data_IF_167793094414
#
_entry.id   IF_167793094414
#
_cell.length_a   1.000
_cell.length_b   1.000
_cell.length_c   1.000
_cell.angle_alpha   90.00
_cell.angle_beta   90.00
_cell.angle_gamma   90.00
#
_symmetry.space_group_name_H-M   'P 1'
#
loop_
_entity.id
_entity.type
_entity.pdbx_description
1 polymer ?
#
# COMPACT_ATOMS: atom_id res chain seq x y z
N UNK A 1 -6.36 -5.23 23.85
CA UNK A 1 -6.78 -5.46 22.57
C UNK A 1 -6.54 -6.87 21.79
N UNK A 2 -7.46 -7.30 21.20
CA UNK A 2 -7.51 -8.10 20.92
C UNK A 2 -6.39 -8.38 19.28
N UNK A 3 -5.69 -8.84 19.16
CA UNK A 3 -4.21 -9.22 18.15
C UNK A 3 -5.30 -9.64 16.87
N UNK A 4 -5.64 -9.64 16.09
CA UNK A 4 -6.41 -9.43 14.77
C UNK A 4 -5.22 -10.35 13.55
N UNK A 5 -4.14 -10.24 13.71
CA UNK A 5 -3.42 -10.62 12.70
C UNK A 5 -2.17 -11.27 13.64
N UNK A 6 -2.83 -12.06 15.06
CA UNK A 6 -1.59 -12.99 15.23
C UNK A 6 -1.06 -13.77 14.41
N UNK A 7 -0.02 -14.36 14.65
CA UNK A 7 1.13 -15.60 13.85
C UNK A 7 1.01 -14.99 12.59
N UNK A 8 0.41 -14.26 11.85
CA UNK A 8 0.65 -14.16 10.41
C UNK A 8 1.22 -13.02 9.77
N UNK A 9 1.90 -13.44 8.92
CA UNK A 9 3.70 -12.88 8.18
C UNK A 9 2.95 -11.97 7.37
N UNK A 10 3.30 -10.56 7.18
CA UNK A 10 3.09 -9.55 6.15
C UNK A 10 4.04 -9.22 5.23
N UNK A 11 4.16 -8.98 4.01
CA UNK A 11 5.57 -8.06 3.13
C UNK A 11 4.06 -6.77 2.85
N UNK A 12 5.59 -5.40 3.27
CA UNK A 12 5.09 -4.16 3.07
C UNK A 12 6.18 -3.76 2.35
N UNK A 13 5.77 -3.58 1.11
CA UNK A 13 6.51 -2.74 -0.34
C UNK A 13 6.95 -1.22 0.18
N UNK A 14 7.61 -0.78 -0.14
CA UNK A 14 8.27 0.70 0.19
C UNK A 14 7.84 0.88 1.98
N UNK A 15 8.35 0.38 2.39
CA UNK A 15 8.52 0.64 3.55
C UNK A 15 8.80 1.71 5.11
N UNK A 16 9.89 1.87 4.08
CA UNK A 16 11.34 2.64 5.02
C UNK A 16 10.90 3.94 5.13
N UNK A 17 9.54 4.25 5.06
CA UNK A 17 8.98 5.67 5.21
C UNK A 17 7.68 5.93 4.69
N UNK A 18 6.93 7.27 4.90
CA UNK A 18 5.74 7.54 4.68
C UNK A 18 4.72 6.19 5.36
N UNK A 19 3.48 6.45 4.10
CA UNK A 19 2.33 5.53 4.44
C UNK A 19 3.17 3.90 4.67
N UNK A 20 4.04 3.46 3.92
CA UNK A 20 4.28 1.54 3.88
C UNK A 20 5.37 1.46 5.78
N UNK A 21 5.66 2.99 6.28
CA UNK A 21 6.20 2.52 7.75
C UNK A 21 5.12 2.50 8.82
N UNK A 22 4.03 3.44 8.08
CA UNK A 22 2.40 3.78 9.30
C UNK A 22 1.82 2.43 9.33
N UNK A 23 1.69 1.70 7.80
CA UNK A 23 1.10 0.93 7.78
C UNK A 23 1.83 -0.83 8.50
N UNK A 24 2.87 -0.94 8.48
CA UNK A 24 3.97 -1.78 8.87
C UNK A 24 3.98 -1.86 10.61
N UNK A 25 4.00 -0.23 10.89
CA UNK A 25 3.80 -0.32 12.69
C UNK A 25 2.16 -0.97 13.04
N UNK A 26 1.36 -0.49 12.27
CA UNK A 26 -0.08 -1.26 12.48
C UNK A 26 -0.51 -2.32 12.26
N UNK A 27 0.47 -3.10 11.34
CA UNK A 27 0.15 -4.62 11.38
C UNK A 27 0.58 -5.10 12.35
N UNK A 28 1.91 -4.89 12.85
CA UNK A 28 2.97 -5.30 13.81
C UNK A 28 2.09 -5.30 14.97
N UNK A 29 1.79 -3.93 15.49
CA UNK A 29 0.35 -3.76 16.60
C UNK A 29 -0.39 -4.82 16.19
N UNK A 30 -1.32 -4.64 15.48
CA UNK A 30 -2.18 -5.80 15.38
C UNK A 30 -1.75 -7.75 15.50
N UNK A 31 -0.59 -7.77 15.76
CA UNK A 31 0.25 -9.06 15.78
C UNK A 31 0.68 -9.49 14.73
N UNK A 32 0.95 -9.03 13.36
CA UNK A 32 1.65 -10.18 12.15
C UNK A 32 3.28 -9.22 12.74
N UNK A 33 4.13 -10.27 11.89
CA UNK A 33 5.46 -9.85 11.85
C UNK A 33 5.23 -10.05 10.84
N UNK A 34 5.88 -8.23 10.50
CA UNK A 34 6.22 -7.73 8.74
C UNK A 34 7.60 -7.76 8.85
N UNK A 35 7.79 -7.45 7.18
CA UNK A 35 8.65 -7.67 6.51
C UNK A 35 8.67 -6.38 6.04
N UNK A 36 9.67 -5.30 6.25
CA UNK A 36 9.87 -3.97 6.41
C UNK A 36 10.66 -3.63 4.79
N UNK A 37 10.02 -4.07 3.71
CA UNK A 37 10.54 -3.68 2.00
C UNK A 37 11.37 -2.37 1.91
N UNK A 38 12.81 -2.64 1.47
CA UNK A 38 13.28 -1.48 0.87
C UNK A 38 13.59 -1.43 -0.67
N UNK A 39 13.99 -0.45 -1.48
CA UNK A 39 14.34 -0.51 -2.43
C UNK A 39 15.82 -0.77 -2.76
N UNK A 40 16.27 0.40 -2.28
CA UNK A 40 18.28 0.21 -2.47
C UNK A 40 18.50 0.62 -1.15
N UNK A 41 20.06 0.68 -1.38
CA UNK A 41 20.76 0.55 -0.31
C UNK A 41 20.87 1.96 0.51
N UNK A 42 20.54 2.83 -0.12
CA UNK A 42 21.05 4.23 0.55
C UNK A 42 19.04 4.32 1.63
N UNK A 43 18.31 3.80 1.75
CA UNK A 43 16.92 3.43 2.32
C UNK A 43 17.06 2.94 3.39
N UNK A 44 18.29 1.86 3.40
CA UNK A 44 18.03 0.56 4.45
C UNK A 44 17.80 1.45 6.06
N UNK A 45 19.14 2.41 6.38
CA UNK A 45 19.12 2.70 7.64
C UNK A 45 17.37 3.24 8.15
N UNK A 46 16.53 3.91 7.04
CA UNK A 46 15.47 4.47 7.23
C UNK A 46 14.34 2.87 7.61
N UNK A 47 14.87 1.96 6.72
CA UNK A 47 14.11 0.87 7.33
C UNK A 47 14.71 0.37 8.40
N UNK A 48 15.70 0.40 9.07
CA UNK A 48 16.19 0.04 9.98
C UNK A 48 15.20 0.68 11.65
N UNK A 49 15.45 2.29 11.17
CA UNK A 49 14.52 3.04 12.21
C UNK A 49 13.53 2.29 12.53
N UNK A 50 12.95 2.10 10.94
CA UNK A 50 11.27 1.90 11.31
C UNK A 50 10.81 0.05 11.81
N UNK A 51 12.26 -0.85 11.65
CA UNK A 51 12.22 -2.00 12.30
C UNK A 51 12.38 -1.68 14.11
N UNK A 52 13.23 -0.97 13.76
CA UNK A 52 13.48 -0.76 15.57
C UNK A 52 12.41 0.05 16.48
N UNK A 53 11.62 0.75 15.81
CA UNK A 53 10.36 1.53 16.30
C UNK A 53 9.29 0.20 16.70
N UNK A 54 9.40 -1.16 15.41
CA UNK A 54 8.04 -1.98 15.75
C UNK A 54 8.91 -2.76 16.91
N UNK A 55 9.90 -3.20 17.33
CA UNK A 55 10.34 -4.46 18.06
C UNK A 55 9.94 -3.28 19.37
N UNK A 56 10.63 -2.11 19.82
CA UNK A 56 11.09 -1.38 20.86
C UNK A 56 9.69 -1.26 21.28
N UNK A 57 8.72 -1.44 20.06
CA UNK A 57 6.97 -1.58 20.65
C UNK A 57 6.66 -3.33 20.58
N UNK A 58 7.57 -3.71 21.08
CA UNK A 58 7.02 -5.47 21.05
C UNK A 58 6.42 -5.88 20.16
N UNK A 59 6.55 -5.89 18.93
CA UNK A 59 6.49 -6.71 17.52
C UNK A 59 7.11 -7.26 16.64
N UNK A 60 7.36 -8.08 15.71
CA UNK A 60 8.45 -8.94 15.49
C UNK A 60 8.52 -8.01 13.52
N UNK A 61 9.60 -8.41 13.14
CA UNK A 61 9.91 -7.97 12.22
C UNK A 61 11.07 -8.47 11.22
N UNK A 62 11.34 -8.22 9.98
CA UNK A 62 13.10 -8.04 9.14
C UNK A 62 12.97 -6.68 8.50
N UNK A 63 13.78 -6.10 8.21
CA UNK A 63 14.03 -5.62 6.77
C UNK A 63 14.52 -6.44 5.31
N UNK A 64 13.76 -6.03 4.23
CA UNK A 64 14.25 -6.99 3.36
C UNK A 64 14.69 -5.51 2.05
N UNK A 65 15.92 -5.98 1.47
CA UNK A 65 16.32 -4.86 0.39
C UNK A 65 15.70 -5.92 -0.82
N UNK A 66 14.48 -4.82 -1.72
CA UNK A 66 13.89 -5.51 -2.89
C UNK A 66 13.74 -4.23 -3.43
N UNK A 67 14.17 -3.96 -5.14
CA UNK A 67 13.41 -3.32 -5.96
C UNK A 67 12.05 -3.80 -6.80
N UNK A 68 11.19 -3.37 -6.29
CA UNK A 68 9.74 -4.53 -6.70
C UNK A 68 9.96 -4.03 -8.47
N UNK A 69 10.35 -3.80 -8.83
CA UNK A 69 10.20 -3.66 -10.25
C UNK A 69 11.01 -4.29 -10.97
N UNK A 70 11.79 -5.34 -10.50
CA UNK A 70 12.88 -6.57 -10.68
C UNK A 70 12.22 -7.79 -10.18
N UNK A 71 11.54 -8.10 -11.19
CA UNK A 71 11.46 -9.58 -11.12
C UNK A 71 11.85 -10.81 -10.25
N UNK A 72 13.05 -10.45 -10.87
CA UNK A 72 14.37 -11.59 -10.03
C UNK A 72 14.54 -11.68 -8.48
N UNK A 73 14.26 -9.83 -8.44
CA UNK A 73 14.79 -9.57 -6.71
C UNK A 73 12.80 -9.81 -6.11
N UNK A 74 11.82 -9.11 -6.38
CA UNK A 74 11.03 -9.91 -6.10
C UNK A 74 10.53 -11.62 -5.64
N UNK A 75 11.30 -12.51 -6.98
CA UNK A 75 10.82 -13.71 -6.83
C UNK A 75 11.93 -14.43 -5.22
N UNK A 76 13.08 -13.63 -5.39
CA UNK A 76 14.22 -13.83 -4.11
C UNK A 76 13.47 -13.41 -3.01
N UNK A 77 12.76 -12.24 -2.88
CA UNK A 77 12.31 -11.86 -1.45
C UNK A 77 11.18 -13.09 -1.29
N UNK A 78 10.29 -13.01 -1.85
CA UNK A 78 9.13 -13.98 -1.56
C UNK A 78 9.66 -15.52 -0.76
N UNK A 79 10.84 -16.21 -1.49
CA UNK A 79 11.49 -17.37 -1.37
C UNK A 79 12.17 -17.59 0.07
N UNK A 80 12.91 -15.86 0.26
CA UNK A 80 13.64 -16.20 1.14
C UNK A 80 12.48 -15.86 2.43
N UNK A 81 11.16 -15.08 2.33
CA UNK A 81 10.57 -14.64 3.57
C UNK A 81 9.59 -16.40 3.69
N UNK A 82 9.38 -16.91 3.07
CA UNK A 82 8.28 -18.08 3.21
C UNK A 82 9.72 -18.97 3.73
N UNK A 83 11.05 -19.09 3.13
CA UNK A 83 12.07 -20.27 3.92
C UNK A 83 12.35 -19.79 5.59
N UNK A 84 12.41 -18.66 5.80
CA UNK A 84 12.26 -18.29 7.07
C UNK A 84 10.76 -17.89 7.87
N UNK A 85 9.73 -17.81 7.46
CA UNK A 85 8.77 -17.92 8.15
C UNK A 85 7.85 -18.76 8.04
N UNK A 86 8.25 -19.90 6.84
CA UNK A 86 7.03 -20.85 6.84
C UNK A 86 6.30 -20.49 5.45
N UNK A 87 5.71 -19.22 5.58
CA UNK A 87 4.56 -18.69 4.61
C UNK A 87 4.80 -16.89 4.70
N UNK A 88 3.92 -16.54 3.49
CA UNK A 88 3.09 -15.26 3.26
C UNK A 88 2.10 -15.21 4.13
N UNK A 89 1.24 -14.64 4.81
CA UNK A 89 0.02 -14.39 4.84
C UNK A 89 -0.84 -13.23 4.47
N UNK A 90 0.00 -12.17 3.93
CA UNK A 90 -0.38 -10.79 3.89
C UNK A 90 0.44 -10.03 3.13
N UNK A 91 -0.07 -9.36 1.50
CA UNK A 91 0.73 -8.72 1.64
C UNK A 91 0.10 -7.45 0.59
N UNK A 92 0.93 -6.03 1.36
CA UNK A 92 0.46 -4.42 1.08
C UNK A 92 1.50 -4.04 0.34
N UNK A 93 1.23 -3.67 -1.12
CA UNK A 93 1.59 -3.34 -2.24
C UNK A 93 1.79 -1.93 -2.11
N UNK A 94 2.30 -1.19 -1.19
CA UNK A 94 2.98 0.27 -1.13
C UNK A 94 3.86 0.77 -2.69
N UNK A 95 4.59 0.59 -2.14
CA UNK A 95 6.15 0.61 -2.68
C UNK A 95 5.45 1.78 -4.11
N UNK A 96 5.77 3.01 -4.22
CA UNK A 96 5.22 3.76 -5.37
C UNK A 96 5.76 5.24 -5.34
N UNK A 97 6.36 5.43 -6.31
CA UNK A 97 6.63 7.18 -6.60
C UNK A 97 6.18 7.68 -7.73
N UNK A 98 6.17 9.29 -7.68
CA UNK A 98 6.15 10.20 -8.77
C UNK A 98 7.54 10.58 -9.81
N UNK A 99 7.76 11.17 -10.93
CA UNK A 99 8.16 11.66 -11.92
C UNK A 99 7.07 12.36 -13.00
N UNK A 100 6.60 13.97 -12.41
CA UNK A 100 5.64 14.84 -12.34
C UNK A 100 6.84 15.29 -14.13
N UNK A 101 5.31 15.58 -15.15
CA UNK A 101 5.97 16.62 -16.42
C UNK A 101 4.59 17.17 -17.07
N UNK A 102 4.46 18.04 -17.43
CA UNK A 102 3.75 18.41 -18.67
C UNK A 102 3.66 17.28 -19.69
N UNK A 103 2.02 16.83 -20.05
CA UNK A 103 2.16 16.07 -20.74
C UNK A 103 2.73 15.83 -22.46
N UNK A 104 3.27 17.13 -22.78
CA UNK A 104 4.10 17.10 -23.99
C UNK A 104 5.74 17.14 -23.59
N UNK A 105 5.90 17.79 -22.63
CA UNK A 105 7.34 17.23 -21.99
C UNK A 105 7.43 15.75 -20.83
N UNK A 106 6.99 14.67 -20.83
CA UNK A 106 6.37 13.87 -20.03
C UNK A 106 7.70 12.89 -21.12
N UNK A 107 8.70 12.39 -20.75
CA UNK A 107 9.84 11.66 -21.72
C UNK A 107 9.16 10.09 -21.50
N UNK A 108 9.51 9.19 -21.96
CA UNK A 108 9.38 8.05 -22.10
C UNK A 108 9.92 6.75 -20.99
N UNK A 109 10.81 7.63 -20.51
CA UNK A 109 11.61 7.33 -19.25
C UNK A 109 10.86 7.17 -17.98
N UNK A 110 10.91 8.57 -17.79
CA UNK A 110 9.70 9.47 -16.95
C UNK A 110 8.32 8.41 -16.60
N UNK A 111 7.72 8.16 -18.13
CA UNK A 111 6.73 7.12 -18.20
C UNK A 111 6.75 6.06 -17.34
N UNK A 112 7.56 5.00 -17.91
CA UNK A 112 8.47 3.55 -17.90
C UNK A 112 8.50 3.43 -16.35
N UNK A 113 9.40 4.54 -16.22
CA UNK A 113 9.94 4.57 -14.77
C UNK A 113 8.77 4.19 -13.54
N UNK A 114 7.73 5.62 -13.66
CA UNK A 114 6.80 5.37 -12.85
C UNK A 114 5.72 3.78 -12.99
N UNK A 115 5.56 3.76 -14.22
CA UNK A 115 4.66 2.41 -13.96
C UNK A 115 5.23 0.97 -13.76
N UNK A 116 6.41 1.12 -13.80
CA UNK A 116 7.56 -0.07 -13.62
C UNK A 116 7.40 -0.55 -12.07
N UNK A 117 7.43 0.70 -11.30
CA UNK A 117 7.36 0.61 -9.97
C UNK A 117 6.01 0.40 -9.01
N UNK A 118 5.14 1.75 -9.80
CA UNK A 118 3.67 1.57 -9.47
C UNK A 118 2.71 0.33 -9.63
N UNK A 119 3.16 -0.10 -10.87
CA UNK A 119 2.25 -0.81 -11.66
C UNK A 119 2.42 -2.35 -11.79
N UNK A 120 3.96 -2.55 -12.73
CA UNK A 120 4.11 -3.62 -12.82
C UNK A 120 4.53 -4.04 -11.33
N UNK A 121 5.20 -3.18 -10.51
CA UNK A 121 5.73 -3.94 -8.94
C UNK A 121 4.86 -4.69 -8.08
N UNK A 122 3.69 -3.77 -8.28
CA UNK A 122 2.69 -4.53 -7.44
C UNK A 122 1.80 -6.06 -8.45
N UNK A 123 1.72 -6.04 -9.22
CA UNK A 123 1.56 -7.21 -10.40
C UNK A 123 2.64 -8.15 -9.86
N UNK A 124 4.04 -8.10 -9.87
CA UNK A 124 5.14 -9.14 -9.69
C UNK A 124 5.06 -9.41 -8.41
N UNK A 125 4.81 -8.44 -7.53
CA UNK A 125 4.25 -9.10 -5.71
C UNK A 125 3.29 -9.52 -5.58
N UNK A 126 2.13 -9.47 -6.62
CA UNK A 126 0.57 -9.85 -6.13
C UNK A 126 0.70 -11.52 -6.64
N UNK A 127 1.69 -11.44 -8.06
CA UNK A 127 1.67 -13.20 -8.54
C UNK A 127 2.45 -13.93 -7.24
N UNK A 128 3.58 -13.73 -6.90
CA UNK A 128 4.23 -14.35 -5.86
C UNK A 128 3.92 -14.16 -4.28
N UNK A 129 2.60 -13.39 -4.10
CA UNK A 129 2.03 -13.90 -2.81
C UNK A 129 1.05 -14.64 -3.25
N UNK A 130 -0.46 -14.49 -4.67
CA UNK A 130 -0.90 -15.75 -4.82
C UNK A 130 -0.27 -16.91 -4.93
N UNK A 131 0.64 -17.19 -5.81
CA UNK A 131 1.11 -18.39 -5.92
C UNK A 131 1.70 -19.62 -4.45
N UNK A 132 1.73 -18.59 -3.66
CA UNK A 132 2.12 -19.09 -1.94
C UNK A 132 1.07 -19.15 -1.39
N UNK A 133 -0.30 -18.32 -1.27
CA UNK A 133 -1.48 -18.44 -1.09
C UNK A 133 -1.93 -20.12 -1.67
N UNK A 134 -2.09 -20.30 -2.93
CA UNK A 134 -2.62 -21.30 -3.52
C UNK A 134 -2.35 -22.50 -3.11
N UNK A 135 -0.86 -22.55 -3.01
CA UNK A 135 -0.24 -23.72 -2.35
C UNK A 135 -0.15 -23.89 -0.79
N UNK A 136 -0.24 -23.35 -0.24
CA UNK A 136 -0.95 -23.26 1.44
C UNK A 136 -2.04 -23.69 1.54
N UNK A 137 -3.28 -22.61 1.29
CA UNK A 137 -4.46 -22.78 1.06
C UNK A 137 -5.13 -22.29 2.82
N UNK A 138 -5.98 -22.52 3.22
CA UNK A 138 -6.59 -21.58 4.00
C UNK A 138 -5.96 -22.48 5.33
N UNK A 139 -5.45 -21.74 6.44
CA UNK A 139 -5.22 -21.86 8.15
C UNK A 139 -6.26 -21.07 8.74
N UNK A 140 -6.97 -22.18 9.11
CA UNK A 140 -8.51 -21.52 10.03
C UNK A 140 -7.82 -20.94 11.46
N UNK A 141 -6.76 -21.37 12.03
CA UNK A 141 -5.97 -21.34 13.23
C UNK A 141 -5.77 -19.66 13.36
N UNK A 142 -5.06 -18.89 11.69
CA UNK A 142 -5.23 -18.01 11.71
C UNK A 142 -5.93 -16.87 10.84
N UNK A 143 -6.79 -17.84 9.98
CA UNK A 143 -7.60 -16.99 9.33
C UNK A 143 -8.35 -17.60 8.72
N UNK A 144 -9.82 -16.79 8.03
CA UNK A 144 -10.60 -17.55 7.15
C UNK A 144 -10.18 -17.54 5.80
N UNK A 145 -9.73 -16.39 5.33
CA UNK A 145 -9.10 -16.07 4.26
C UNK A 145 -7.75 -17.10 4.08
N UNK A 146 -7.29 -17.63 2.78
CA UNK A 146 -5.74 -18.15 2.25
C UNK A 146 -4.84 -16.98 2.36
N UNK A 147 -5.24 -16.27 1.75
CA UNK A 147 -4.37 -14.81 1.93
C UNK A 147 -5.20 -13.64 1.36
N UNK A 148 -4.18 -12.37 1.73
CA UNK A 148 -5.09 -11.22 1.77
C UNK A 148 -3.65 -10.13 0.66
N UNK A 149 -4.42 -9.39 0.00
CA UNK A 149 -3.63 -8.43 -0.75
C UNK A 149 -4.28 -7.07 -0.34
N UNK A 150 -3.61 -6.30 -0.15
CA UNK A 150 -4.10 -4.83 -0.31
C UNK A 150 -3.04 -3.82 -0.84
N UNK A 151 -3.85 -3.18 -2.31
CA UNK A 151 -2.79 -2.77 -3.09
C UNK A 151 -3.05 -0.80 -2.68
N UNK A 152 -1.74 0.03 -2.77
CA UNK A 152 -1.98 0.93 -2.30
C UNK A 152 -2.02 1.93 -3.43
N UNK A 153 -3.66 2.27 -4.02
CA UNK A 153 -3.32 3.01 -4.53
C UNK A 153 -3.78 4.89 -4.55
N UNK A 154 -4.31 5.24 -5.06
CA UNK A 154 -4.89 7.15 -4.51
C UNK A 154 -6.07 7.61 -5.41
N UNK A 155 -6.47 8.56 -4.75
CA UNK A 155 -7.70 9.17 -5.14
C UNK A 155 -7.48 9.33 -6.44
N UNK A 156 -6.13 9.48 -7.58
CA UNK A 156 -5.74 9.67 -8.79
C UNK A 156 -6.26 8.56 -9.04
N UNK A 157 -6.86 7.33 -8.95
CA UNK A 157 -7.17 6.19 -9.77
C UNK A 157 -8.77 7.02 -10.50
N UNK A 158 -9.46 8.06 -9.83
CA UNK A 158 -10.75 8.29 -10.06
C UNK A 158 -10.91 10.15 -10.36
N UNK A 159 -9.57 10.44 -9.85
CA UNK A 159 -9.58 11.73 -9.85
C UNK A 159 -8.07 12.30 -10.97
N UNK A 160 -8.76 13.29 -12.25
CA UNK A 160 -7.17 13.47 -13.23
C UNK A 160 -6.76 14.37 -12.28
N UNK A 161 -5.21 14.18 -12.30
CA UNK A 161 -4.26 15.40 -11.89
C UNK A 161 -3.45 16.33 -13.40
N UNK A 162 -3.50 17.21 -13.68
CA UNK A 162 -2.33 17.90 -14.34
C UNK A 162 -1.34 17.60 -13.89
N UNK A 163 -0.55 17.02 -15.13
CA UNK A 163 1.18 17.25 -14.81
C UNK A 163 1.83 15.93 -14.67
N UNK A 164 0.80 14.86 -14.10
CA UNK A 164 1.25 13.51 -13.38
C UNK A 164 0.46 12.29 -14.12
N UNK A 165 0.26 12.78 -15.57
CA UNK A 165 -0.56 11.23 -16.40
C UNK A 165 -0.12 9.88 -16.18
N UNK A 166 1.06 9.96 -15.99
CA UNK A 166 1.89 8.69 -15.76
C UNK A 166 1.65 7.97 -14.14
N UNK A 167 1.23 8.64 -13.45
CA UNK A 167 1.54 8.32 -11.81
C UNK A 167 -0.60 8.20 -11.97
N UNK A 168 -1.29 8.63 -12.28
CA UNK A 168 -2.75 8.80 -12.85
C UNK A 168 -3.11 7.39 -13.93
N UNK A 169 -2.11 7.05 -14.25
CA UNK A 169 -2.66 6.04 -15.49
C UNK A 169 -2.14 5.01 -14.53
N UNK A 170 -0.92 4.73 -13.64
CA UNK A 170 -0.59 3.88 -13.05
C UNK A 170 -1.75 3.69 -11.95
N UNK A 171 -2.13 4.18 -11.31
CA UNK A 171 -3.02 4.01 -10.36
C UNK A 171 -4.49 3.74 -10.79
N UNK A 172 -4.84 4.23 -11.84
CA UNK A 172 -6.05 3.63 -12.69
C UNK A 172 -6.08 2.01 -13.13
N UNK A 173 -4.34 1.81 -13.54
CA UNK A 173 -4.02 0.08 -13.61
C UNK A 173 -4.38 -0.67 -12.33
N UNK A 174 -3.61 0.10 -11.67
CA UNK A 174 -4.16 -0.95 -10.16
C UNK A 174 -5.62 -0.92 -9.68
N UNK A 175 -6.18 -0.30 -9.95
CA UNK A 175 -7.06 -0.37 -9.36
C UNK A 175 -8.16 -1.35 -10.27
N UNK A 176 -8.09 -1.72 -11.55
CA UNK A 176 -8.71 -2.70 -12.39
C UNK A 176 -7.88 -3.68 -12.36
N UNK A 177 -6.65 -3.66 -12.95
CA UNK A 177 -5.85 -5.20 -12.45
C UNK A 177 -5.94 -5.93 -10.43
N UNK A 178 -6.14 -4.51 -9.97
CA UNK A 178 -7.02 -5.54 -8.53
C UNK A 178 -8.44 -5.67 -8.44
N UNK A 179 -9.44 -5.36 -9.14
CA UNK A 179 -10.50 -6.20 -9.35
C UNK A 179 -10.91 -7.12 -10.44
N UNK A 180 -9.59 -6.99 -10.93
CA UNK A 180 -9.59 -8.44 -12.15
C UNK A 180 -9.00 -9.53 -11.01
N UNK A 181 -7.92 -9.50 -10.83
CA UNK A 181 -7.69 -10.70 -9.87
C UNK A 181 -8.35 -10.86 -8.66
N UNK A 182 -9.00 -9.67 -8.17
CA UNK A 182 -9.69 -10.37 -6.81
C UNK A 182 -11.00 -11.23 -7.60
N UNK A 183 -11.69 -10.89 -8.27
CA UNK A 183 -12.84 -11.71 -9.43
C UNK A 183 -12.04 -13.18 -9.38
N UNK A 184 -11.01 -13.20 -10.24
CA UNK A 184 -10.55 -14.63 -10.63
C UNK A 184 -10.24 -15.26 -9.12
N UNK A 185 -9.59 -14.61 -7.59
CA UNK A 185 -9.28 -15.42 -6.73
C UNK A 185 -10.50 -15.60 -5.67
N UNK A 186 -11.63 -15.04 -5.77
CA UNK A 186 -12.28 -14.93 -4.79
C UNK A 186 -12.80 -16.28 -4.43
N UNK A 187 -12.91 -17.37 -5.71
CA UNK A 187 -13.08 -18.96 -5.16
C UNK A 187 -12.37 -19.51 -4.62
N UNK A 188 -10.91 -18.79 -3.96
CA UNK A 188 -9.54 -19.53 -4.12
C UNK A 188 -9.45 -18.90 -2.23
N UNK A 189 -10.58 -18.45 -1.84
CA UNK A 189 -10.74 -17.52 -0.43
C UNK A 189 -9.64 -16.52 -0.04
N UNK A 190 -9.18 -16.34 -1.25
CA UNK A 190 -8.30 -15.14 -1.73
C UNK A 190 -8.40 -13.52 -1.51
N UNK A 191 -8.26 -12.75 -0.53
CA UNK A 191 -9.21 -11.70 -0.85
C UNK A 191 -7.72 -10.36 -1.10
N UNK A 192 -8.78 -9.43 -2.10
CA UNK A 192 -7.68 -8.29 -2.39
C UNK A 192 -9.01 -6.85 -3.05
N UNK A 193 -7.79 -5.86 -1.91
CA UNK A 193 -8.27 -4.71 -2.09
C UNK A 193 -7.45 -3.85 -2.12
N UNK A 194 -8.05 -2.69 -2.54
CA UNK A 194 -7.07 -1.06 -2.75
C UNK A 194 -7.73 -0.16 -1.23
N UNK A 195 -6.77 0.44 -1.28
CA UNK A 195 -6.61 2.01 -0.10
C UNK A 195 -6.54 3.00 -1.20
N UNK A 196 -7.25 3.94 -1.17
CA UNK A 196 -7.01 4.92 -2.21
C UNK A 196 -6.54 6.08 -0.85
N UNK A 197 -5.98 6.66 -0.39
CA UNK A 197 -5.55 7.90 0.03
C UNK A 197 -5.34 9.15 -0.41
N UNK A 198 -6.30 10.33 -0.09
CA UNK A 198 -6.15 10.90 -0.36
C UNK A 198 -4.47 12.01 0.04
N UNK A 199 -4.84 13.31 0.70
CA UNK A 199 -3.35 13.80 0.54
C UNK A 199 -3.10 13.77 2.50
N UNK A 200 -2.02 12.64 2.38
CA UNK A 200 -1.28 12.01 3.50
C UNK A 200 -0.12 12.92 3.99
N UNK A 201 0.14 13.04 5.59
CA UNK A 201 1.48 13.60 6.14
C UNK A 201 2.47 13.17 5.55
N UNK A 202 3.31 12.94 4.62
CA UNK A 202 4.63 11.92 4.35
C UNK A 202 5.68 12.56 3.95
N UNK A 203 6.53 11.99 3.49
CA UNK A 203 8.35 13.25 3.22
C UNK A 203 7.90 13.45 1.52
N UNK A 204 7.01 12.84 0.92
CA UNK A 204 6.91 12.38 -0.81
C UNK A 204 5.97 13.78 -0.94
N UNK A 205 4.92 14.15 -0.23
CA UNK A 205 4.25 15.32 -0.84
C UNK A 205 4.39 16.34 0.26
N UNK A 206 5.59 16.79 1.32
CA UNK A 206 5.85 17.59 2.17
C UNK A 206 5.58 19.59 1.01
N UNK A 207 6.03 19.30 0.62
CA UNK A 207 5.93 20.41 -0.25
C UNK A 207 4.31 21.30 -0.66
N UNK A 208 3.25 20.26 -0.52
CA UNK A 208 2.21 20.57 -0.32
C UNK A 208 1.36 21.18 1.03
N UNK A 209 2.07 21.07 2.16
CA UNK A 209 1.75 21.34 3.44
C UNK A 209 2.92 21.54 4.28
N UNK A 210 3.94 22.12 3.93
CA UNK A 210 5.18 22.65 4.28
C UNK A 210 5.24 23.79 5.25
N UNK A 211 4.00 24.92 3.99
CA UNK A 211 3.85 26.15 4.79
C UNK A 211 2.57 26.17 4.71
N UNK A 212 2.49 27.37 5.61
CA UNK A 212 0.67 28.04 6.18
C UNK A 212 -0.29 28.31 4.86
N UNK A 213 0.35 28.81 3.92
CA UNK A 213 -0.31 29.23 2.23
C UNK A 213 -0.31 27.99 1.78
N UNK A 214 0.66 26.70 1.90
CA UNK A 214 0.42 25.66 1.33
C UNK A 214 -0.06 24.88 1.66
N UNK A 215 -0.37 24.42 2.96
CA UNK A 215 -1.25 23.66 3.78
C UNK A 215 -3.13 24.27 3.41
N UNK A 216 -3.03 25.35 3.51
CA UNK A 216 -4.50 26.12 3.10
C UNK A 216 -4.85 25.94 1.95
N UNK A 217 -4.17 25.56 0.80
CA UNK A 217 -4.75 25.29 -0.39
C UNK A 217 -5.20 24.32 -0.38
N UNK A 218 -4.41 23.29 -0.10
CA UNK A 218 -4.47 21.92 0.42
C UNK A 218 -5.72 21.40 0.71
N UNK A 219 -5.89 22.57 1.99
CA UNK A 219 -6.91 22.00 2.48
C UNK A 219 -9.24 22.46 2.26
N UNK A 220 -8.37 23.41 1.02
CA UNK A 220 -10.09 23.80 0.45
C UNK A 220 -10.13 22.36 -0.52
N UNK A 221 -9.05 21.36 -0.67
CA UNK A 221 -9.36 20.44 -1.47
C UNK A 221 -9.93 19.18 -0.81
N UNK A 222 -10.49 19.05 0.74
CA UNK A 222 -10.53 18.01 1.12
C UNK A 222 -11.74 18.63 2.87
N UNK A 223 -12.94 17.86 2.34
CA UNK A 223 -14.06 18.55 2.90
C UNK A 223 -13.72 18.36 4.58
N UNK A 224 -12.72 17.21 5.26
CA UNK A 224 -12.63 17.05 6.37
C UNK A 224 -11.92 17.96 7.09
N UNK A 225 -11.28 19.19 5.88
CA UNK A 225 -10.08 20.32 6.61
C UNK A 225 -9.25 20.08 7.53
N UNK A 226 -8.68 18.66 7.06
CA UNK A 226 -7.49 18.24 7.38
C UNK A 226 -6.76 17.51 6.92
N UNK A 227 -5.23 17.21 6.86
CA UNK A 227 -4.60 16.26 6.48
C UNK A 227 -4.42 15.10 6.43
N UNK A 228 -4.32 14.17 6.35
CA UNK A 228 -4.60 12.65 6.72
C UNK A 228 -2.89 12.00 7.43
N UNK A 229 -3.37 11.21 8.26
CA UNK A 229 -2.04 11.15 8.67
C UNK A 229 -1.66 9.49 8.42
N UNK A 230 -0.74 9.17 8.32
CA UNK A 230 0.18 7.70 8.39
C UNK A 230 -1.17 6.68 8.59
N UNK A 231 -1.33 7.15 10.24
CA UNK A 231 -2.23 6.07 11.82
C UNK A 231 -3.87 5.72 10.47
N UNK A 232 -4.11 6.99 9.71
CA UNK A 232 -5.90 6.80 9.30
C UNK A 232 -5.19 5.69 8.47
N UNK A 233 -3.84 5.76 7.46
CA UNK A 233 -4.63 4.25 6.57
C UNK A 233 -3.71 2.97 6.71
N UNK A 234 -2.72 3.05 8.14
CA UNK A 234 -2.11 1.87 8.94
C UNK A 234 -3.80 1.31 9.49
N UNK A 235 -4.81 2.31 10.32
CA UNK A 235 -6.17 1.62 10.79
C UNK A 235 -6.78 0.87 9.81
N UNK A 236 -7.10 1.48 8.41
CA UNK A 236 -8.09 0.64 7.02
C UNK A 236 -6.98 -0.36 6.73
N UNK A 237 -5.65 -0.55 6.31
CA UNK A 237 -4.82 -1.74 6.29
C UNK A 237 -5.34 -2.63 7.42
N UNK A 238 -5.15 -2.42 8.68
CA UNK A 238 -5.47 -3.79 9.57
C UNK A 238 -6.64 -3.93 9.55
N UNK A 239 -7.75 -3.23 9.34
CA UNK A 239 -9.52 -3.51 8.85
C UNK A 239 -9.21 -4.86 7.84
N UNK A 240 -8.85 -4.23 6.76
CA UNK A 240 -8.74 -5.10 4.85
C UNK A 240 -8.15 -6.03 5.31
N UNK A 241 -6.78 -6.57 5.82
CA UNK A 241 -6.43 -7.28 6.75
C UNK A 241 -6.74 -8.35 7.22
N UNK A 242 -7.60 -8.05 8.41
CA UNK A 242 -8.55 -9.24 9.58
C UNK A 242 -9.74 -9.72 8.87
N UNK A 243 -10.17 -10.62 9.32
CA UNK A 243 -11.34 -11.26 8.94
C UNK A 243 -12.64 -10.41 9.40
N UNK A 244 -12.78 -9.15 9.62
CA UNK A 244 -13.91 -8.09 9.97
C UNK A 244 -13.98 -7.60 8.33
N UNK A 245 -13.16 -8.08 7.77
CA UNK A 245 -13.44 -8.00 6.27
C UNK A 245 -13.80 -8.41 5.45
N UNK A 246 -14.00 -10.09 6.03
CA UNK A 246 -13.98 -11.71 5.42
C UNK A 246 -14.55 -11.05 4.19
N UNK A 247 -16.12 -10.38 3.87
CA UNK A 247 -16.70 -10.31 3.04
C UNK A 247 -16.68 -9.21 1.93
N UNK A 248 -15.52 -8.88 2.13
CA UNK A 248 -15.01 -7.63 1.20
C UNK A 248 -13.68 -8.15 0.15
N UNK A 249 -14.39 -7.63 -0.93
CA UNK A 249 -13.45 -7.79 -2.15
C UNK A 249 -13.25 -7.46 -2.70
N UNK A 250 -12.53 -6.86 -3.49
CA UNK A 250 -12.32 -6.02 -4.97
C UNK A 250 -12.86 -4.62 -5.03
N UNK A 251 -12.85 -4.09 -3.59
CA UNK A 251 -13.46 -3.15 -3.26
C UNK A 251 -12.27 -2.24 -3.12
N UNK A 252 -12.06 -0.54 -3.69
CA UNK A 252 -11.12 0.10 -3.39
C UNK A 252 -11.89 1.10 -2.02
N UNK A 253 -11.41 1.20 -0.82
CA UNK A 253 -11.54 1.67 0.41
C UNK A 253 -10.76 3.29 -0.15
N UNK A 254 -11.42 4.69 -0.06
CA UNK A 254 -11.28 5.74 0.00
C UNK A 254 -10.90 6.27 1.52
N UNK A 255 -9.42 6.71 1.30
CA UNK A 255 -9.21 7.14 2.69
C UNK A 255 -8.89 8.59 2.60
N UNK A 256 -9.86 9.51 2.31
CA UNK A 256 -9.35 10.86 1.73
C UNK A 256 -9.92 12.41 2.31
N UNK A 257 -10.17 12.07 3.19
CA UNK A 257 -11.37 12.79 3.98
C UNK A 257 -12.14 13.46 2.97
N UNK A 258 -12.45 12.94 2.13
CA UNK A 258 -13.73 13.15 1.30
C UNK A 258 -12.75 14.03 -0.50
N UNK A 259 -12.22 13.89 -0.02
CA UNK A 259 -11.47 14.90 -1.10
C UNK A 259 -11.94 13.70 -2.79
N UNK A 260 -12.86 13.08 -2.85
CA UNK A 260 -12.86 12.30 -4.03
C UNK A 260 -14.62 12.90 -4.15
N UNK A 261 -14.86 13.27 -3.22
CA UNK A 261 -16.41 14.28 -3.36
C UNK A 261 -16.69 15.15 -4.27
N UNK A 262 -17.63 15.63 -4.91
CA UNK A 262 -17.77 16.58 -5.72
C UNK A 262 -18.17 18.39 -5.04
N UNK A 263 -17.05 19.11 -5.00
CA UNK A 263 -16.74 20.08 -4.19
C UNK A 263 -18.21 21.19 -4.39
N UNK A 264 -18.52 21.12 -5.35
CA UNK A 264 -19.56 21.97 -5.46
C UNK A 264 -21.07 21.86 -4.75
N UNK A 265 -20.97 20.86 -4.17
CA UNK A 265 -22.37 20.93 -3.18
C UNK A 265 -21.51 20.94 -1.70
N UNK A 266 -20.53 21.26 -1.14
CA UNK A 266 -20.30 21.54 0.05
C UNK A 266 -20.94 22.21 0.39
N UNK A 267 -21.64 23.74 0.33
CA UNK A 267 -22.23 25.12 0.58
C UNK A 267 -23.74 24.44 0.63
N UNK A 268 -24.71 23.47 0.27
CA UNK A 268 -25.90 23.30 -0.48
C UNK A 268 -25.86 23.77 -1.85
N UNK A 269 -25.51 24.07 -2.59
CA UNK A 269 -25.14 24.32 -4.31
C UNK A 269 -25.36 25.87 -4.12
#
# INVERSE_FOLDING_TARGET
>A
MEKKLQGQIAIITGASSGIGAGVAKALSIAGATVVVNYPVPATKNDAEKVLKEITDAGGMGITYACDVSKEDEVIKMFGNVIDRFGTVDILVNNAGLQRDAKFTEMTLEQWNFVLSVNLTGQFLCAREAIKEFLKRGVDEKKSKAAGKIICMSSVHEVIPWAGHANYAASKGGVMLMMKTIAQEFAPKKIRINSIAPGAIATPINRDAWDTAAHLQNLLRLIPEKRIGQVEDIGNAAVFLASDDADYINGTTLFVDGGMTLYPGFEDNG
#
